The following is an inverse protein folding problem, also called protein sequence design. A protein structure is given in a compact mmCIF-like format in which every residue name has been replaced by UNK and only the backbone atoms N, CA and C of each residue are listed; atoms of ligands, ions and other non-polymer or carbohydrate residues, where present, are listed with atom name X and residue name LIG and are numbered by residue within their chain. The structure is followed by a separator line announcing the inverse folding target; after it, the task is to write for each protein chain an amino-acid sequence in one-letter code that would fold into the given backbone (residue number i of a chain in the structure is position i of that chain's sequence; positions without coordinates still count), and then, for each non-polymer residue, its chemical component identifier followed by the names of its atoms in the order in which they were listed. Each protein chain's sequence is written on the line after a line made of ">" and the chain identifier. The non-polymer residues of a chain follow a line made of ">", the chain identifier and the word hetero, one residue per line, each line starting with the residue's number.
data_IF_875990808149
#
_entry.id   IF_875990808149
#
_cell.length_a   1.000
_cell.length_b   1.000
_cell.length_c   1.000
_cell.angle_alpha   90.00
_cell.angle_beta   90.00
_cell.angle_gamma   90.00
#
_symmetry.space_group_name_H-M   'P 1'
#
loop_
_entity.id
_entity.type
_entity.pdbx_description
1 polymer ?
#
# COMPACT_ATOMS: atom_id res chain seq x y z
N UNK A 1 0.03 -4.68 -4.01
CA UNK A 1 1.08 -4.20 -4.19
C UNK A 1 2.70 -4.99 -4.68
N UNK A 2 3.65 -4.05 -4.30
CA UNK A 2 4.57 -5.20 -5.09
C UNK A 2 5.60 -5.36 -3.67
N UNK A 3 6.58 -6.22 -3.74
CA UNK A 3 7.56 -6.81 -2.91
C UNK A 3 7.17 -7.99 -1.77
N UNK A 4 7.77 -7.53 -1.03
CA UNK A 4 7.42 -8.34 0.41
C UNK A 4 6.29 -8.57 0.93
N UNK A 5 5.57 -7.74 0.98
CA UNK A 5 3.85 -7.72 1.00
C UNK A 5 3.65 -8.00 -0.41
N UNK A 6 3.82 -8.54 -1.12
CA UNK A 6 3.44 -9.28 -2.53
C UNK A 6 1.75 -9.60 -3.09
N UNK A 7 0.86 -9.17 -3.13
CA UNK A 7 -0.66 -10.19 -3.71
C UNK A 7 -0.49 -9.96 -4.96
N UNK A 8 -1.71 -10.57 -5.55
CA UNK A 8 -2.38 -11.12 -6.60
C UNK A 8 -3.14 -9.84 -7.08
N UNK A 9 -2.39 -8.55 -8.16
CA UNK A 9 -2.88 -7.34 -8.12
C UNK A 9 -4.69 -7.37 -8.22
N UNK A 10 -5.16 -8.88 -8.88
CA UNK A 10 -6.46 -8.67 -9.08
C UNK A 10 -7.73 -9.31 -7.81
N UNK A 11 -7.30 -10.23 -7.62
CA UNK A 11 -7.95 -10.96 -6.50
C UNK A 11 -7.50 -10.59 -5.25
N UNK A 12 -6.25 -10.28 -4.68
CA UNK A 12 -5.94 -9.85 -3.06
C UNK A 12 -5.48 -11.18 -2.63
N UNK A 13 -5.40 -12.66 -3.47
CA UNK A 13 -4.88 -13.68 -3.63
C UNK A 13 -3.68 -13.79 -2.40
N UNK A 14 -2.44 -14.33 -1.74
CA UNK A 14 -1.29 -14.77 -1.15
C UNK A 14 -0.56 -14.87 -2.19
N UNK A 15 0.61 -14.84 -2.70
CA UNK A 15 1.45 -15.40 -3.33
C UNK A 15 2.09 -16.93 -2.99
N UNK A 16 2.04 -18.00 -3.76
CA UNK A 16 2.57 -18.65 -3.26
C UNK A 16 3.95 -18.70 -3.28
N UNK A 17 4.53 -19.55 -2.44
CA UNK A 17 6.05 -20.02 -1.84
C UNK A 17 6.68 -20.76 -3.40
N UNK A 18 6.56 -21.26 -3.81
CA UNK A 18 6.88 -21.89 -5.16
C UNK A 18 7.18 -20.64 -6.28
N UNK A 19 8.23 -21.08 -6.86
CA UNK A 19 8.86 -19.79 -7.86
C UNK A 19 9.00 -20.16 -9.46
N UNK A 20 8.41 -19.25 -10.24
CA UNK A 20 8.23 -19.65 -11.80
C UNK A 20 9.40 -18.94 -12.28
N UNK A 21 10.30 -19.02 -12.96
CA UNK A 21 10.99 -18.25 -14.14
C UNK A 21 10.30 -18.18 -15.10
N UNK A 22 10.37 -16.70 -15.86
CA UNK A 22 10.00 -16.36 -17.02
C UNK A 22 11.54 -16.60 -17.66
N UNK A 23 11.00 -16.64 -19.05
CA UNK A 23 11.99 -16.82 -20.39
C UNK A 23 13.19 -15.22 -19.95
N UNK A 24 13.16 -14.09 -19.19
CA UNK A 24 14.05 -13.11 -19.04
C UNK A 24 14.52 -13.83 -17.59
N UNK A 25 14.31 -14.70 -16.80
CA UNK A 25 14.85 -14.69 -15.65
C UNK A 25 14.09 -14.20 -14.41
N UNK A 26 12.63 -13.87 -14.62
CA UNK A 26 12.03 -13.21 -13.32
C UNK A 26 11.16 -14.20 -13.10
N UNK A 27 11.70 -14.08 -11.41
CA UNK A 27 11.11 -14.79 -10.80
C UNK A 27 9.30 -14.45 -10.76
N UNK A 28 8.15 -15.27 -10.75
CA UNK A 28 7.07 -14.96 -10.76
C UNK A 28 6.22 -16.10 -9.77
N UNK A 29 5.10 -16.16 -9.19
CA UNK A 29 4.14 -16.67 -8.39
C UNK A 29 2.72 -16.88 -8.87
N UNK A 30 2.08 -17.53 -8.62
CA UNK A 30 0.82 -17.67 -8.61
C UNK A 30 0.32 -17.27 -7.33
N UNK A 31 -1.43 -16.97 -7.50
CA UNK A 31 -2.04 -16.68 -6.30
C UNK A 31 -2.50 -17.67 -5.74
N UNK A 32 -2.15 -17.80 -4.44
CA UNK A 32 -3.46 -19.12 -3.67
C UNK A 32 -4.85 -18.84 -3.45
N UNK A 33 -5.50 -19.84 -3.63
CA UNK A 33 -6.72 -19.65 -3.28
C UNK A 33 -6.84 -19.32 -1.61
N UNK A 34 -7.45 -18.19 -1.38
CA UNK A 34 -8.03 -18.03 0.38
C UNK A 34 -9.35 -18.29 0.41
N UNK A 35 -9.63 -18.49 1.83
CA UNK A 35 -11.33 -18.68 2.19
C UNK A 35 -12.22 -17.10 1.81
N UNK A 36 -11.22 -15.92 1.24
CA UNK A 36 -11.43 -14.96 1.56
C UNK A 36 -11.67 -14.14 -0.24
N UNK A 37 -10.95 -15.06 -0.82
CA UNK A 37 -11.06 -15.00 -2.21
C UNK A 37 -12.30 -15.11 -2.66
N UNK A 38 -13.14 -14.10 -2.55
CA UNK A 38 -15.17 -14.40 -2.96
C UNK A 38 -15.16 -14.78 -4.99
N UNK A 39 -15.30 -15.99 -4.58
CA UNK A 39 -15.42 -16.00 -6.10
C UNK A 39 -14.45 -16.05 -7.24
N UNK A 40 -13.30 -15.46 -7.11
CA UNK A 40 -12.18 -15.25 -8.24
C UNK A 40 -11.66 -15.80 -7.89
N UNK A 41 -11.31 -17.11 -8.84
CA UNK A 41 -10.11 -17.93 -8.76
C UNK A 41 -8.79 -16.94 -9.36
N UNK A 42 -8.06 -17.58 -8.57
CA UNK A 42 -6.47 -16.67 -8.90
C UNK A 42 -6.36 -17.18 -10.57
N UNK A 43 -6.20 -16.56 -11.70
CA UNK A 43 -6.20 -17.40 -13.14
C UNK A 43 -5.50 -18.28 -13.20
N UNK A 44 -4.94 -18.50 -12.55
CA UNK A 44 -3.46 -19.01 -13.63
C UNK A 44 -2.11 -18.25 -13.56
N UNK A 45 -2.70 -16.66 -13.44
CA UNK A 45 -1.69 -15.80 -13.66
C UNK A 45 -0.72 -15.61 -12.82
N UNK A 46 0.32 -15.28 -13.54
CA UNK A 46 2.19 -15.54 -12.86
C UNK A 46 2.30 -13.85 -12.34
N UNK A 47 2.65 -13.48 -10.81
CA UNK A 47 2.85 -12.12 -10.50
C UNK A 47 4.01 -11.81 -9.90
N UNK A 48 4.35 -10.48 -9.28
CA UNK A 48 4.86 -10.37 -8.30
C UNK A 48 4.52 -9.39 -7.23
N UNK A 49 3.04 -9.54 -7.94
CA UNK A 49 2.24 -8.30 -7.51
C UNK A 49 2.34 -7.23 -8.49
N UNK A 50 1.93 -6.02 -8.01
CA UNK A 50 2.38 -4.93 -8.90
C UNK A 50 1.87 -3.60 -7.94
N UNK A 51 2.62 -2.51 -8.74
CA UNK A 51 2.63 -0.95 -7.99
C UNK A 51 0.96 -0.55 -7.81
N UNK A 52 -0.07 -1.29 -8.91
CA UNK A 52 -1.36 -0.54 -8.43
C UNK A 52 -2.47 -2.10 -8.52
N UNK A 53 -3.14 -2.34 -8.00
CA UNK A 53 -3.82 -3.18 -7.08
C UNK A 53 -5.42 -2.88 -7.92
N UNK A 54 -6.15 -4.14 -7.83
CA UNK A 54 -8.26 -3.68 -7.35
C UNK A 54 -7.92 -3.42 -6.81
N UNK A 55 -9.37 -2.45 -6.40
CA UNK A 55 -9.93 -2.34 -5.24
C UNK A 55 -10.10 -3.64 -4.32
N UNK A 56 -10.89 -4.88 -4.83
CA UNK A 56 -11.17 -5.76 -4.44
C UNK A 56 -10.01 -6.52 -3.90
N UNK A 57 -8.76 -6.44 -4.66
CA UNK A 57 -7.59 -6.70 -4.01
C UNK A 57 -6.86 -6.33 -2.79
N UNK A 58 -7.04 -5.06 -3.03
CA UNK A 58 -6.47 -3.76 -1.39
C UNK A 58 -7.44 -4.18 -0.82
N UNK A 59 -8.54 -4.49 -0.85
CA UNK A 59 -9.28 -4.53 0.29
C UNK A 59 -9.50 -6.01 1.21
N UNK A 60 -9.15 -7.16 0.10
CA UNK A 60 -8.73 -8.76 0.79
C UNK A 60 -7.57 -8.76 1.07
N UNK A 61 -6.26 -7.82 0.60
CA UNK A 61 -4.95 -7.89 1.62
C UNK A 61 -5.60 -7.28 2.82
N UNK A 62 -6.42 -5.91 2.93
CA UNK A 62 -6.35 -5.23 4.14
C UNK A 62 -6.73 -6.62 5.46
N UNK A 63 -7.99 -7.14 4.69
CA UNK A 63 -8.72 -8.09 5.99
C UNK A 63 -7.77 -9.19 6.04
N UNK A 64 -7.20 -9.65 5.40
CA UNK A 64 -5.99 -10.43 5.28
C UNK A 64 -4.79 -9.74 6.41
N UNK A 65 -4.71 -8.98 6.24
CA UNK A 65 -3.60 -8.26 7.90
C UNK A 65 -4.48 -7.69 9.20
N UNK A 66 -5.65 -7.21 8.52
CA UNK A 66 -6.61 -7.40 10.18
C UNK A 66 -6.67 -8.36 10.98
N UNK A 67 -6.83 -9.73 10.59
CA UNK A 67 -7.59 -10.99 10.86
C UNK A 67 -5.88 -11.65 11.69
N UNK A 68 -4.55 -11.34 11.09
CA UNK A 68 -3.50 -11.61 11.53
C UNK A 68 -3.06 -10.86 12.96
N UNK A 69 -4.03 -9.53 13.16
CA UNK A 69 -3.51 -8.85 14.52
C UNK A 69 -4.99 -9.18 15.30
N UNK A 70 -5.81 -9.12 14.90
CA UNK A 70 -7.07 -8.82 15.48
C UNK A 70 -8.27 -10.13 14.96
N UNK A 71 -9.43 -10.37 15.53
CA UNK A 71 -10.57 -10.85 15.16
C UNK A 71 -11.56 -10.20 13.91
N UNK A 72 -12.27 -10.78 13.55
CA UNK A 72 -12.95 -9.97 12.57
C UNK A 72 -13.95 -8.69 12.98
N UNK A 73 -13.54 -7.69 12.05
CA UNK A 73 -14.60 -6.95 12.95
C UNK A 73 -15.72 -6.23 11.89
N UNK A 74 -16.79 -6.30 12.35
CA UNK A 74 -18.42 -5.86 11.20
C UNK A 74 -18.26 -4.33 10.68
N UNK A 75 -17.28 -3.47 12.26
CA UNK A 75 -17.93 -2.19 12.00
C UNK A 75 -16.92 -1.36 10.78
N UNK A 76 -15.42 -1.89 11.28
CA UNK A 76 -14.68 -1.22 10.42
C UNK A 76 -14.62 -1.75 9.15
N UNK A 77 -14.76 -3.27 8.58
CA UNK A 77 -14.76 -3.62 7.18
C UNK A 77 -16.18 -2.55 6.13
N UNK A 78 -16.99 -2.58 6.52
CA UNK A 78 -18.03 -1.57 5.65
C UNK A 78 -17.04 -0.27 5.40
N UNK A 79 -16.50 0.16 6.80
CA UNK A 79 -15.92 1.68 6.42
C UNK A 79 -14.76 1.81 5.63
N UNK A 80 -14.12 0.33 5.98
CA UNK A 80 -12.88 0.15 4.98
C UNK A 80 -13.40 0.17 4.01
N UNK A 81 -14.28 -0.42 3.40
CA UNK A 81 -14.65 -0.95 1.83
C UNK A 81 -15.17 1.10 1.11
N UNK A 82 -15.10 1.68 2.00
CA UNK A 82 -16.20 3.18 1.58
C UNK A 82 -14.64 3.56 1.18
N UNK A 83 -14.16 4.01 2.18
CA UNK A 83 -12.99 4.72 1.96
C UNK A 83 -11.94 4.55 0.91
N UNK A 84 -11.78 3.42 0.64
CA UNK A 84 -11.01 2.68 -0.04
C UNK A 84 -11.41 2.93 -1.21
N UNK A 85 -13.01 3.12 -1.83
CA UNK A 85 -13.73 3.39 -2.78
C UNK A 85 -13.63 4.65 -3.18
N UNK A 86 -13.23 5.44 -2.23
CA UNK A 86 -13.28 6.96 -2.73
C UNK A 86 -11.69 6.97 -3.15
N UNK A 87 -10.59 6.54 -2.10
CA UNK A 87 -9.45 6.80 -2.79
C UNK A 87 -8.86 6.47 -3.87
N UNK A 88 -9.46 4.80 -4.05
CA UNK A 88 -9.42 4.67 -5.59
C UNK A 88 -9.81 4.98 -6.62
N UNK A 89 -10.80 5.77 -6.71
CA UNK A 89 -11.58 6.77 -7.55
C UNK A 89 -10.74 7.97 -7.58
N UNK A 90 -10.56 8.79 -6.47
CA UNK A 90 -10.08 10.13 -6.76
C UNK A 90 -8.22 9.42 -6.85
N UNK A 91 -7.74 8.42 -6.63
CA UNK A 91 -6.14 8.89 -7.15
C UNK A 91 -6.00 8.10 -8.87
N UNK A 92 -5.07 9.10 -9.59
CA UNK A 92 -4.78 8.90 -10.75
C UNK A 92 -3.50 9.41 -10.56
N UNK A 93 -2.94 8.16 -11.98
CA UNK A 93 -1.27 8.55 -12.19
C UNK A 93 -0.26 7.78 -11.26
N UNK A 94 0.73 8.32 -10.53
CA UNK A 94 1.22 8.01 -9.29
C UNK A 94 0.77 7.77 -8.16
N UNK A 95 0.19 8.53 -7.75
CA UNK A 95 -0.43 8.48 -6.68
C UNK A 95 -1.64 7.04 -6.35
N UNK A 96 -2.16 6.76 -7.99
CA UNK A 96 -2.63 5.43 -7.80
C UNK A 96 -2.11 4.26 -7.41
N UNK A 97 -0.75 4.40 -7.16
CA UNK A 97 -0.01 3.20 -6.33
C UNK A 97 -0.08 2.75 -5.18
N UNK A 98 -0.38 1.35 -4.61
CA UNK A 98 -1.16 0.93 -3.78
C UNK A 98 -0.60 1.28 -2.29
N UNK A 99 0.76 2.23 -2.28
CA UNK A 99 1.65 2.46 -0.96
C UNK A 99 0.68 3.65 -0.69
N UNK A 100 0.13 4.62 -1.52
CA UNK A 100 -0.29 5.78 -1.53
C UNK A 100 -1.76 5.50 -0.95
N UNK A 101 -2.67 4.71 -1.11
CA UNK A 101 -4.14 4.68 -1.56
C UNK A 101 -3.71 4.10 0.12
N UNK A 102 -2.76 2.59 0.60
CA UNK A 102 -2.79 2.18 2.08
C UNK A 102 -2.53 3.14 2.87
N UNK A 103 -1.56 3.52 2.89
CA UNK A 103 -1.17 5.07 3.81
C UNK A 103 -2.39 5.90 4.11
N UNK A 104 -3.18 6.67 3.02
CA UNK A 104 -4.07 7.04 3.23
C UNK A 104 -5.50 6.94 4.15
N UNK A 105 -5.31 5.57 3.22
CA UNK A 105 -6.83 4.53 4.33
C UNK A 105 -6.28 4.33 5.79
N UNK A 106 -4.82 4.56 6.01
CA UNK A 106 -4.35 3.87 7.56
C UNK A 106 -4.77 5.59 8.26
N UNK A 107 -4.44 6.18 7.34
CA UNK A 107 -4.66 7.94 7.97
C UNK A 107 -5.79 7.82 8.42
N UNK A 108 -7.34 7.74 7.54
CA UNK A 108 -8.59 8.02 7.52
C UNK A 108 -9.04 7.28 8.57
N UNK A 109 -8.76 6.10 8.59
CA UNK A 109 -9.15 4.46 9.79
C UNK A 109 -8.70 5.30 11.52
N UNK A 110 -7.48 5.73 11.51
CA UNK A 110 -6.85 6.16 12.47
C UNK A 110 -8.16 7.32 13.03
N UNK A 111 -8.16 8.69 12.44
CA UNK A 111 -8.52 9.46 12.29
C UNK A 111 -10.08 9.32 13.10
N UNK A 112 -10.70 7.66 12.67
CA UNK A 112 -12.09 7.95 13.20
C UNK A 112 -12.24 6.69 14.59
N UNK A 113 -10.63 6.82 14.59
CA UNK A 113 -10.76 5.91 16.29
C UNK A 113 -10.36 4.45 16.00
N UNK A 114 -10.03 4.14 14.74
CA UNK A 114 -9.44 2.75 14.57
C UNK A 114 -7.95 2.38 14.78
N UNK A 115 -7.97 1.28 15.89
CA UNK A 115 -6.08 0.92 15.89
C UNK A 115 -6.39 0.56 14.87
N UNK A 116 -4.82 1.29 13.96
CA UNK A 116 -4.79 0.82 12.14
C UNK A 116 -3.03 0.84 12.33
N UNK A 117 -2.52 1.14 13.56
CA UNK A 117 -0.91 1.00 13.33
C UNK A 117 -0.59 -0.02 12.70
N UNK A 118 -0.55 -1.00 12.70
CA UNK A 118 -0.37 -2.51 12.44
C UNK A 118 -0.22 -2.17 10.98
N UNK A 119 -0.79 -1.40 10.25
CA UNK A 119 -0.56 -0.88 8.35
C UNK A 119 0.56 -0.32 8.08
N UNK A 120 1.45 0.07 8.94
CA UNK A 120 2.51 0.67 8.63
C UNK A 120 3.92 -0.84 9.10
N UNK A 121 3.45 -1.79 9.41
CA UNK A 121 3.97 -3.15 9.02
C UNK A 121 3.86 -3.75 7.75
N UNK A 122 3.09 -3.17 7.10
CA UNK A 122 2.09 -4.25 6.22
C UNK A 122 2.41 -3.14 4.42
N UNK A 123 3.07 -2.16 4.46
CA UNK A 123 3.58 -1.80 3.36
C UNK A 123 5.09 -1.56 3.14
N UNK A 124 5.16 -1.82 1.66
CA UNK A 124 6.78 -1.63 1.25
C UNK A 124 6.75 -0.18 0.80
N UNK A 125 7.14 1.13 1.02
CA UNK A 125 7.69 2.33 0.63
C UNK A 125 8.89 2.15 -0.90
N UNK A 126 8.05 2.85 -1.84
CA UNK A 126 8.96 2.69 -2.97
C UNK A 126 9.35 3.94 -3.40
N UNK A 127 10.15 4.37 -4.27
CA UNK A 127 10.68 5.48 -4.93
C UNK A 127 9.36 5.89 -6.04
N UNK A 128 9.06 7.46 -5.42
CA UNK A 128 8.34 7.70 -6.52
C UNK A 128 8.12 8.07 -7.86
N UNK A 129 9.33 8.35 -8.16
CA UNK A 129 9.59 8.74 -9.53
C UNK A 129 9.73 7.23 -10.12
N UNK A 130 10.06 5.93 -9.78
CA UNK A 130 10.56 4.83 -10.80
C UNK A 130 9.67 3.47 -9.81
N UNK A 131 9.74 3.88 -9.10
CA UNK A 131 8.95 2.55 -8.14
C UNK A 131 9.94 1.33 -7.69
N UNK A 132 10.80 1.58 -8.18
CA UNK A 132 12.66 1.18 -7.14
C UNK A 132 12.34 0.87 -6.02
N UNK A 133 12.98 -0.14 -5.28
CA UNK A 133 13.13 -0.05 -3.66
C UNK A 133 14.04 1.25 -3.10
N UNK A 134 13.46 1.53 -1.83
CA UNK A 134 14.01 2.72 -0.96
C UNK A 134 15.32 2.39 -0.84
N UNK A 135 16.50 2.75 -0.64
CA UNK A 135 17.34 2.37 0.64
C UNK A 135 16.92 3.30 1.90
N UNK A 136 17.21 2.80 3.03
CA UNK A 136 17.23 3.15 4.68
C UNK A 136 18.65 4.12 5.20
N UNK A 137 18.83 4.90 5.50
CA UNK A 137 19.75 4.92 6.00
C UNK A 137 19.50 6.34 7.36
N UNK A 138 19.63 5.66 8.84
CA UNK A 138 19.57 6.56 10.24
C UNK A 138 20.57 7.63 9.78
N UNK A 139 20.07 8.88 10.09
CA UNK A 139 21.09 10.12 10.33
C UNK A 139 20.70 10.67 11.88
N UNK A 140 21.91 11.34 12.02
CA UNK A 140 21.64 12.59 13.30
C UNK A 140 20.07 12.58 13.51
N UNK A 141 20.16 12.70 14.65
CA UNK A 141 18.58 12.64 15.69
C UNK A 141 17.67 12.09 15.39
N UNK A 142 17.83 10.06 15.44
CA UNK A 142 16.70 9.85 15.35
C UNK A 142 15.84 9.74 13.87
N UNK A 143 16.28 10.69 13.28
CA UNK A 143 15.74 10.69 11.50
C UNK A 143 16.13 9.86 10.66
N UNK A 144 15.21 9.33 9.69
CA UNK A 144 15.33 8.46 8.59
C UNK A 144 15.48 9.42 7.63
N UNK A 145 16.31 8.93 7.17
CA UNK A 145 16.15 9.55 5.29
C UNK A 145 16.10 8.08 4.01
N UNK A 146 15.04 7.83 3.18
CA UNK A 146 15.08 7.01 2.23
C UNK A 146 15.76 7.81 0.86
N UNK A 147 16.82 6.91 0.31
CA UNK A 147 17.00 7.49 -1.05
C UNK A 147 16.52 6.08 -2.20
N UNK A 148 16.29 6.98 -3.23
CA UNK A 148 16.04 5.78 -4.24
C UNK A 148 17.29 4.91 -4.28
N UNK A 149 16.96 3.81 -4.13
CA UNK A 149 17.86 2.44 -4.55
C UNK A 149 18.29 2.22 -6.61
N UNK A 150 17.43 2.69 -6.91
CA UNK A 150 17.48 2.48 -8.62
C UNK A 150 18.79 3.71 -8.99
N UNK A 151 18.69 4.69 -7.98
CA UNK A 151 19.21 6.04 -8.35
C UNK A 151 18.78 6.59 -9.89
N UNK A 152 17.66 6.69 -10.06
CA UNK A 152 16.58 6.83 -10.89
C UNK A 152 16.74 8.67 -11.31
N UNK A 153 17.02 9.31 -10.60
CA UNK A 153 17.27 10.91 -10.45
C UNK A 153 18.62 11.37 -10.37
N UNK A 154 19.42 10.65 -9.92
CA UNK A 154 21.38 10.76 -10.10
C UNK A 154 21.38 11.52 -8.46
N UNK A 155 20.33 11.49 -7.66
CA UNK A 155 20.43 12.43 -6.11
C UNK A 155 20.03 11.26 -4.79
N UNK A 156 20.65 11.43 -4.15
CA UNK A 156 20.55 10.94 -2.88
C UNK A 156 19.33 11.59 -1.79
N UNK A 157 18.60 12.61 -2.66
CA UNK A 157 17.65 12.90 -2.26
C UNK A 157 16.70 12.22 -1.22
N UNK A 158 16.62 12.56 0.11
CA UNK A 158 15.25 11.57 0.57
C UNK A 158 13.90 11.81 0.33
N UNK A 159 13.27 10.60 -0.38
CA UNK A 159 12.09 10.63 -1.05
C UNK A 159 11.06 10.31 0.18
N UNK A 160 11.02 10.09 1.30
CA UNK A 160 9.90 10.27 2.36
C UNK A 160 8.90 11.93 2.51
N UNK A 161 9.36 13.09 2.33
CA UNK A 161 8.82 13.99 2.65
C UNK A 161 7.64 14.01 0.64
N UNK A 162 8.60 13.49 -0.27
CA UNK A 162 7.64 13.39 -1.64
C UNK A 162 6.12 12.47 -1.48
N UNK A 163 6.65 11.20 -0.71
CA UNK A 163 5.73 10.36 -0.48
C UNK A 163 4.43 10.83 0.63
N UNK A 164 5.29 11.36 1.83
CA UNK A 164 3.88 12.21 2.87
C UNK A 164 3.27 13.42 1.51
N UNK A 165 3.39 14.11 1.04
CA UNK A 165 2.90 15.16 0.32
C UNK A 165 1.91 14.16 -0.69
N UNK A 166 2.85 13.19 -1.45
CA UNK A 166 1.20 12.79 -2.27
C UNK A 166 0.35 12.23 -1.59
N UNK A 167 0.56 11.53 0.12
CA UNK A 167 -0.72 10.78 0.82
C UNK A 167 -1.20 12.00 1.41
N UNK A 168 -0.77 13.18 1.71
CA UNK A 168 -1.76 14.49 1.90
C UNK A 168 -2.36 15.30 0.89
N UNK A 169 -2.23 15.03 -0.18
CA UNK A 169 -2.72 15.79 -1.42
C UNK A 169 -3.78 14.40 -2.05
N UNK A 170 -3.79 13.12 -1.93
CA UNK A 170 -4.69 12.15 -2.10
C UNK A 170 -5.59 12.22 -1.06
N UNK A 171 -5.49 12.44 0.13
CA UNK A 171 -6.67 12.02 1.49
C UNK A 171 -7.15 13.60 1.55
N UNK A 172 -6.01 14.67 1.02
CA UNK A 172 -7.34 15.76 0.78
C UNK A 172 -8.39 16.14 -0.36
N UNK A 173 -7.53 15.46 -1.81
CA UNK A 173 -8.48 15.50 -2.48
C UNK A 173 -9.89 14.53 -2.35
N UNK A 174 -9.71 13.13 -2.18
CA UNK A 174 -10.25 12.28 -1.17
C UNK A 174 -11.42 12.93 -0.11
N UNK A 175 -10.98 13.53 0.39
CA UNK A 175 -11.98 13.79 1.54
C UNK A 175 -11.51 15.23 2.18
N UNK A 176 -11.05 16.47 1.48
CA UNK A 176 -11.43 17.44 2.53
C UNK A 176 -12.24 18.47 2.68
N UNK A 177 -13.24 18.00 1.90
CA UNK A 177 -14.22 18.37 1.85
C UNK A 177 -15.83 17.84 3.84
N UNK A 178 -15.00 17.06 3.92
CA UNK A 178 -15.18 16.32 5.43
C UNK A 178 -14.37 17.81 6.22
N UNK A 179 -15.03 19.03 6.66
CA UNK A 179 -13.94 19.75 6.84
C UNK A 179 -13.31 20.29 8.28
N UNK A 180 -12.91 18.86 8.81
CA UNK A 180 -11.84 19.14 10.51
C UNK A 180 -10.60 17.91 10.07
N UNK A 181 -10.30 17.22 9.10
CA UNK A 181 -9.84 15.93 9.20
C UNK A 181 -8.21 15.85 8.40
N UNK A 182 -7.89 16.90 7.56
CA UNK A 182 -6.49 16.95 6.56
C UNK A 182 -5.21 16.95 7.23
N UNK A 183 -4.57 15.62 7.21
CA UNK A 183 -3.47 15.58 7.43
C UNK A 183 -2.54 16.94 7.22
N UNK A 184 -1.62 16.66 8.13
CA UNK A 184 -0.43 17.45 7.57
C UNK A 184 0.89 16.64 7.27
N UNK A 185 1.96 17.09 6.55
CA UNK A 185 2.99 16.04 6.25
C UNK A 185 3.81 15.17 7.45
N UNK A 186 3.83 16.11 8.40
CA UNK A 186 4.45 15.93 9.76
C UNK A 186 3.54 15.07 11.09
N UNK A 187 2.30 15.43 10.68
CA UNK A 187 1.35 14.25 11.45
C UNK A 187 1.47 12.55 10.91
N UNK A 188 1.80 12.64 9.49
CA UNK A 188 2.05 11.29 8.74
C UNK A 188 3.58 10.78 9.15
N UNK A 189 3.47 9.39 10.19
CA UNK A 189 4.38 8.74 11.06
C UNK A 189 4.42 7.37 9.93
N UNK A 190 5.55 8.12 8.98
CA UNK A 190 5.96 7.01 8.15
C UNK A 190 7.25 5.69 8.80
N UNK A 191 7.31 5.33 9.60
CA UNK A 191 7.89 3.99 9.95
C UNK A 191 7.61 4.35 11.44
#
# INVERSE_FOLDING_TARGET
>A
MKGRHAFCPKSGAQLSDEVHYDETGRALRHGVGDDHAAKTQPDGELTNGALRSSKVALFNYFRRCHQRHRDADSSLYPKTAIALSRLKRTASGDAAWDMYVWLALGERLDRRGFDVHWMNAHVELRCPRCGGRLKFEEVADDSVVAACGTDCTNDDGDRLDEIRQTVVDLYEEAFGTDARDVPTTDELTLL
#
